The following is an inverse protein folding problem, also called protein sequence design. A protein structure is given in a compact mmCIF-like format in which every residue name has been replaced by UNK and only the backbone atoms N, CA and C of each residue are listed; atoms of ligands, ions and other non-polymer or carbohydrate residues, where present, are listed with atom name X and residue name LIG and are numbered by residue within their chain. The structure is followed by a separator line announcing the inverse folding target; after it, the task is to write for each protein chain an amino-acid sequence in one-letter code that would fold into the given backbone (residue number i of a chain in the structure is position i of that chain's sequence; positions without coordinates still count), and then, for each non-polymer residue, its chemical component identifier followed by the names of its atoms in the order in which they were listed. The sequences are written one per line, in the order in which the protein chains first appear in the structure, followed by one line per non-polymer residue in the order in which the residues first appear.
data_IF_117325337897
#
_entry.id   IF_117325337897
#
_cell.length_a   1.000
_cell.length_b   1.000
_cell.length_c   1.000
_cell.angle_alpha   90.00
_cell.angle_beta   90.00
_cell.angle_gamma   90.00
#
_symmetry.space_group_name_H-M   'P 1'
#
loop_
_entity.id
_entity.type
_entity.pdbx_description
1 polymer ?
#
# COMPACT_ATOMS: atom_id res chain seq x y z
N UNK A 1 45.97 -28.76 -23.31
CA UNK A 1 45.13 -27.78 -23.70
C UNK A 1 44.29 -27.57 -22.92
N UNK A 2 44.35 -27.10 -21.90
CA UNK A 2 42.85 -27.09 -21.18
C UNK A 2 41.65 -26.42 -21.55
N UNK A 3 40.71 -26.33 -21.86
CA UNK A 3 39.65 -25.61 -22.35
C UNK A 3 38.88 -25.11 -21.25
N UNK A 4 38.87 -23.93 -20.38
CA UNK A 4 38.29 -23.42 -19.51
C UNK A 4 36.62 -23.06 -20.01
N UNK A 5 35.91 -24.04 -19.29
CA UNK A 5 34.39 -23.68 -19.67
C UNK A 5 33.70 -22.61 -18.43
N UNK A 6 33.90 -21.55 -19.47
CA UNK A 6 33.36 -19.97 -18.65
C UNK A 6 31.24 -20.66 -18.67
N UNK A 7 30.90 -21.11 -17.40
CA UNK A 7 29.87 -20.68 -17.25
C UNK A 7 29.48 -19.50 -16.92
N UNK A 8 28.56 -18.95 -17.61
CA UNK A 8 28.21 -17.76 -17.70
C UNK A 8 26.15 -18.20 -16.84
N UNK A 9 26.69 -17.46 -15.79
CA UNK A 9 25.54 -17.16 -15.25
C UNK A 9 24.47 -15.81 -15.13
N UNK A 10 23.76 -16.00 -16.41
CA UNK A 10 22.51 -15.06 -16.74
C UNK A 10 21.66 -14.89 -15.29
N UNK A 11 22.09 -14.25 -14.42
CA UNK A 11 20.98 -14.02 -13.15
C UNK A 11 19.78 -13.16 -14.37
N UNK A 12 18.94 -13.72 -14.32
CA UNK A 12 17.69 -13.36 -15.13
C UNK A 12 17.08 -12.52 -13.53
N UNK A 13 17.41 -11.31 -13.47
CA UNK A 13 16.46 -10.19 -12.72
C UNK A 13 15.03 -10.67 -13.05
N UNK A 14 14.58 -11.66 -11.91
CA UNK A 14 12.95 -11.05 -12.16
C UNK A 14 12.54 -10.36 -12.32
N UNK A 15 12.24 -8.85 -13.15
CA UNK A 15 11.48 -7.88 -13.23
C UNK A 15 10.46 -8.00 -12.44
N UNK A 16 10.39 -7.20 -10.97
CA UNK A 16 9.40 -7.50 -9.98
C UNK A 16 8.18 -6.45 -10.66
N UNK A 17 7.18 -6.96 -11.26
CA UNK A 17 5.78 -5.84 -11.77
C UNK A 17 5.12 -5.18 -10.47
N UNK A 18 5.15 -4.04 -10.72
CA UNK A 18 4.16 -3.31 -9.48
C UNK A 18 2.94 -3.75 -9.68
N UNK A 19 2.08 -4.06 -8.56
CA UNK A 19 0.78 -4.22 -8.87
C UNK A 19 0.09 -3.35 -7.77
N UNK A 20 -1.09 -3.37 -8.40
CA UNK A 20 -1.69 -1.84 -7.78
C UNK A 20 -3.53 -2.58 -7.32
N UNK A 21 -4.33 -2.18 -6.35
CA UNK A 21 -6.15 -1.79 -6.64
C UNK A 21 -5.99 -0.83 -6.25
N UNK A 22 -7.01 -0.10 -6.42
CA UNK A 22 -7.79 1.24 -6.23
C UNK A 22 -9.27 0.75 -5.80
N UNK A 23 -9.96 0.99 -4.56
CA UNK A 23 -10.93 1.33 -4.07
C UNK A 23 -11.40 2.60 -3.54
N UNK A 24 -12.29 2.67 -4.15
CA UNK A 24 -13.04 4.07 -4.18
C UNK A 24 -14.33 3.64 -3.09
N UNK A 25 -14.19 4.72 -2.45
CA UNK A 25 -15.15 4.92 -0.89
C UNK A 25 -16.39 5.61 -1.11
N UNK A 26 -17.44 5.02 -1.34
CA UNK A 26 -18.74 6.16 -1.72
C UNK A 26 -19.23 6.49 -0.11
N UNK A 27 -18.95 6.34 1.15
CA UNK A 27 -19.11 7.07 2.01
C UNK A 27 -18.26 8.44 2.61
N UNK A 28 -16.60 8.19 2.53
CA UNK A 28 -15.79 9.23 2.90
C UNK A 28 -15.52 9.73 1.58
N UNK A 29 -14.67 10.93 1.59
CA UNK A 29 -13.99 11.30 0.73
C UNK A 29 -12.65 10.88 -0.47
N UNK A 30 -11.79 9.87 0.73
CA UNK A 30 -10.98 9.65 -0.07
C UNK A 30 -10.69 8.07 -0.71
N UNK A 31 -10.28 8.03 -1.18
CA UNK A 31 -10.19 6.57 -2.14
C UNK A 31 -8.97 5.82 -1.29
N UNK A 32 -8.74 4.40 -1.35
CA UNK A 32 -7.90 3.56 -1.02
C UNK A 32 -7.36 2.92 -1.62
N UNK A 33 -5.72 3.28 -2.32
CA UNK A 33 -5.13 2.68 -2.65
C UNK A 33 -4.21 1.44 -2.10
N UNK A 34 -4.29 0.06 -2.56
CA UNK A 34 -3.10 -0.50 -2.16
C UNK A 34 -2.27 -1.04 -3.49
N UNK A 35 -0.99 -1.00 -2.75
CA UNK A 35 0.61 -1.00 -3.74
C UNK A 35 1.05 -2.08 -3.33
N UNK A 36 1.76 -2.93 -3.92
CA UNK A 36 3.05 -3.96 -3.65
C UNK A 36 3.71 -4.06 -4.61
N UNK A 37 5.01 -3.48 -4.13
CA UNK A 37 6.38 -3.29 -4.96
C UNK A 37 6.74 -1.96 -5.77
N UNK A 38 5.51 -1.23 -5.07
CA UNK A 38 5.96 0.22 -5.96
C UNK A 38 7.36 1.01 -4.98
N UNK A 39 8.07 1.00 -5.93
CA UNK A 39 9.52 2.10 -5.69
C UNK A 39 9.48 3.62 -5.24
N UNK A 40 9.95 4.21 -5.19
CA UNK A 40 10.34 5.73 -4.54
C UNK A 40 10.13 6.03 -5.50
N UNK A 41 10.58 6.41 -6.80
CA UNK A 41 10.67 6.79 -8.08
C UNK A 41 8.84 7.28 -8.55
N UNK A 42 8.29 5.95 -8.39
CA UNK A 42 6.84 5.82 -8.81
C UNK A 42 6.17 6.56 -8.05
N UNK A 43 6.74 6.52 -6.47
CA UNK A 43 5.39 7.13 -5.52
C UNK A 43 5.50 8.50 -5.60
N UNK A 44 7.06 9.25 -5.60
CA UNK A 44 7.77 10.61 -5.18
C UNK A 44 6.57 11.14 -6.79
N UNK A 45 6.79 10.33 -8.41
CA UNK A 45 6.43 10.79 -9.38
C UNK A 45 4.80 10.92 -9.24
N UNK A 46 4.03 10.24 -9.05
CA UNK A 46 2.27 9.52 -9.22
C UNK A 46 2.05 10.80 -8.02
N UNK A 47 2.48 10.42 -7.11
CA UNK A 47 1.66 11.56 -5.84
C UNK A 47 2.56 12.50 -4.47
N UNK A 48 1.68 13.51 -4.14
CA UNK A 48 2.18 14.72 -3.31
C UNK A 48 2.10 14.04 -1.90
N UNK A 49 2.86 14.40 -1.14
CA UNK A 49 2.46 13.68 0.35
C UNK A 49 1.73 15.22 1.08
N UNK A 50 0.75 14.23 1.43
CA UNK A 50 -0.82 14.90 2.30
C UNK A 50 -0.15 15.57 3.79
N UNK A 51 0.92 14.13 4.03
CA UNK A 51 0.94 14.75 5.52
C UNK A 51 1.92 15.54 6.11
N UNK A 52 3.15 15.94 5.02
CA UNK A 52 3.50 17.40 5.35
C UNK A 52 3.47 18.63 4.19
N UNK A 53 3.05 19.67 5.36
CA UNK A 53 3.00 21.12 5.00
C UNK A 53 3.35 21.71 3.08
N UNK A 54 4.59 21.14 3.17
CA UNK A 54 5.56 21.88 1.44
C UNK A 54 5.14 20.16 0.64
N UNK A 55 4.17 19.39 1.16
CA UNK A 55 4.03 18.23 0.29
C UNK A 55 5.31 17.49 -0.61
N UNK A 56 6.52 17.56 0.49
CA UNK A 56 7.84 17.15 -0.26
C UNK A 56 7.82 15.57 0.09
N UNK A 57 8.47 14.54 -0.37
CA UNK A 57 9.06 12.80 0.30
C UNK A 57 10.46 13.22 0.85
N UNK A 58 11.12 14.11 1.36
CA UNK A 58 12.17 14.27 2.07
C UNK A 58 12.32 13.82 3.17
N UNK A 59 13.48 13.14 3.43
CA UNK A 59 12.94 11.61 4.82
C UNK A 59 12.48 10.75 4.60
N UNK A 60 12.04 10.38 2.99
CA UNK A 60 11.59 9.01 2.30
C UNK A 60 12.77 8.30 2.24
N UNK A 61 12.07 6.60 3.21
CA UNK A 61 13.08 5.42 3.14
C UNK A 61 11.91 4.56 2.55
N UNK A 62 12.89 3.65 2.03
CA UNK A 62 11.77 2.03 1.62
C UNK A 62 12.15 1.41 2.60
N UNK A 63 12.40 1.58 3.75
CA UNK A 63 12.97 0.38 4.57
C UNK A 63 11.79 0.31 6.01
N UNK A 64 10.61 -0.36 5.17
CA UNK A 64 9.22 -0.66 5.76
C UNK A 64 8.64 -2.44 5.27
N UNK A 65 7.98 -2.99 6.31
CA UNK A 65 7.04 -4.23 5.65
C UNK A 65 5.79 -3.29 5.07
N UNK A 66 5.44 -2.53 5.98
CA UNK A 66 4.29 -1.79 5.37
C UNK A 66 4.44 -0.37 5.65
N UNK A 67 3.40 0.59 4.55
CA UNK A 67 3.70 1.75 4.92
C UNK A 67 2.24 2.53 4.53
N UNK A 68 1.65 3.12 5.53
CA UNK A 68 0.28 3.71 5.45
C UNK A 68 0.29 5.56 5.13
N UNK A 69 0.44 6.12 4.45
CA UNK A 69 0.47 7.13 3.70
C UNK A 69 -0.98 7.88 3.19
N UNK A 70 -1.03 9.50 3.61
CA UNK A 70 -2.04 9.80 2.86
C UNK A 70 -1.83 11.00 1.76
N UNK A 71 -2.12 10.77 1.03
CA UNK A 71 -1.44 11.38 -0.55
C UNK A 71 -2.84 12.43 -1.48
N UNK A 72 -2.07 13.01 -2.25
CA UNK A 72 -3.03 13.91 -3.65
C UNK A 72 -2.02 13.15 -4.80
N UNK A 73 -3.14 12.15 -5.60
CA UNK A 73 -2.75 12.23 -6.82
C UNK A 73 -2.43 13.33 -7.92
N UNK A 74 -1.07 13.11 -8.52
CA UNK A 74 -0.89 14.58 -9.26
C UNK A 74 -1.75 14.54 -10.61
N UNK A 75 -2.28 13.52 -11.14
CA UNK A 75 -2.64 13.33 -12.50
C UNK A 75 -4.40 13.39 -12.01
N UNK A 76 -5.38 13.52 -11.46
CA UNK A 76 -6.48 13.69 -11.08
C UNK A 76 -6.89 14.60 -10.04
N UNK A 77 -6.04 14.87 -9.20
CA UNK A 77 -5.71 15.15 -8.10
C UNK A 77 -7.12 15.55 -6.81
N UNK A 78 -7.23 13.82 -6.63
CA UNK A 78 -7.43 13.41 -5.77
C UNK A 78 -6.87 12.71 -4.58
N UNK A 79 -7.45 12.85 -3.53
CA UNK A 79 -7.23 12.51 -2.21
C UNK A 79 -7.54 11.09 -1.91
N UNK A 80 -5.71 10.56 -1.39
CA UNK A 80 -6.05 8.91 -1.58
C UNK A 80 -5.35 8.42 -0.10
N UNK A 81 -5.64 7.40 0.37
CA UNK A 81 -4.85 6.89 1.11
C UNK A 81 -3.94 5.88 0.87
N UNK A 82 -2.76 5.53 0.54
CA UNK A 82 -2.29 4.19 0.38
C UNK A 82 -1.73 3.68 1.31
N UNK A 83 -1.65 2.32 0.98
CA UNK A 83 -1.05 1.17 1.67
C UNK A 83 -0.27 0.62 0.46
N UNK A 84 0.99 0.52 1.24
CA UNK A 84 2.36 0.14 0.51
C UNK A 84 3.02 -0.89 1.40
N UNK A 85 3.19 -1.69 0.28
CA UNK A 85 4.41 -3.16 0.81
C UNK A 85 5.00 -3.19 -0.10
N UNK A 86 6.02 -3.98 0.19
CA UNK A 86 7.41 -3.86 -0.69
C UNK A 86 7.03 -5.95 -1.33
N UNK A 87 6.51 -6.58 -0.58
CA UNK A 87 6.39 -7.63 -0.98
C UNK A 87 4.70 -8.39 -0.59
N UNK A 88 4.72 -9.79 -0.98
CA UNK A 88 3.55 -10.45 -0.71
C UNK A 88 3.26 -11.17 0.72
N UNK A 89 4.90 -11.32 1.14
CA UNK A 89 5.08 -11.32 2.81
C UNK A 89 4.93 -10.73 3.57
N UNK A 90 5.21 -9.58 3.04
CA UNK A 90 4.68 -8.71 4.17
C UNK A 90 3.36 -8.11 4.40
N UNK A 91 2.29 -8.76 3.64
CA UNK A 91 0.78 -8.24 3.90
C UNK A 91 0.38 -9.29 4.82
N UNK A 92 1.36 -9.84 6.05
CA UNK A 92 0.48 -10.61 6.64
C UNK A 92 -0.18 -10.04 7.38
N UNK A 93 -1.20 -10.60 8.64
CA UNK A 93 -2.52 -10.32 9.27
C UNK A 93 -2.11 -8.91 10.44
N UNK A 94 -0.78 -9.14 11.05
CA UNK A 94 0.33 -8.03 11.80
C UNK A 94 0.17 -6.62 10.93
N UNK A 95 0.99 -7.51 9.72
CA UNK A 95 1.18 -6.11 8.89
C UNK A 95 0.06 -5.19 8.53
N UNK A 96 -0.81 -6.23 8.26
CA UNK A 96 -2.60 -5.21 7.81
C UNK A 96 -3.17 -4.63 8.03
N UNK A 97 -3.15 -5.19 10.02
CA UNK A 97 -3.66 -4.41 11.06
C UNK A 97 -3.11 -3.39 11.60
N UNK A 98 -1.86 -3.57 11.44
CA UNK A 98 -0.62 -2.32 11.58
C UNK A 98 -1.00 -1.12 10.77
N UNK A 99 -1.25 -1.35 9.59
CA UNK A 99 -1.47 -0.48 8.49
C UNK A 99 -2.78 0.49 8.36
N UNK A 100 -3.46 -0.90 8.79
CA UNK A 100 -5.07 0.18 8.77
C UNK A 100 -5.52 0.84 9.75
N UNK A 101 -4.67 0.61 11.03
CA UNK A 101 -4.68 1.48 12.35
C UNK A 101 -4.53 2.87 11.98
N UNK A 102 -3.08 2.93 10.59
CA UNK A 102 -2.80 4.01 10.64
C UNK A 102 -3.58 4.76 9.71
N UNK A 103 -4.34 3.88 8.60
CA UNK A 103 -5.08 4.81 7.78
C UNK A 103 -6.91 5.22 8.29
N UNK A 104 -6.98 4.36 9.13
CA UNK A 104 -7.69 4.98 9.70
C UNK A 104 -7.91 6.49 10.65
N UNK A 105 -6.73 6.26 11.62
CA UNK A 105 -6.29 7.26 12.27
C UNK A 105 -6.16 8.70 11.13
N UNK A 106 -5.81 8.45 9.89
CA UNK A 106 -5.57 9.53 8.85
C UNK A 106 -7.21 10.34 8.59
N UNK A 107 -8.50 9.24 8.13
CA UNK A 107 -9.58 9.30 8.22
C UNK A 107 -10.26 10.34 9.34
N UNK A 108 -9.65 9.96 10.90
CA UNK A 108 -10.38 10.70 12.06
C UNK A 108 -9.50 12.09 11.98
N UNK A 109 -8.34 12.17 11.76
CA UNK A 109 -7.64 13.63 11.42
C UNK A 109 -8.06 14.44 10.57
N UNK A 110 -8.09 14.03 9.27
CA UNK A 110 -8.21 15.05 8.24
C UNK A 110 -9.68 15.35 7.78
N UNK A 111 -10.81 14.23 8.53
CA UNK A 111 -12.10 15.01 8.90
C UNK A 111 -12.43 14.98 9.64
N UNK A 112 -11.87 15.04 10.98
CA UNK A 112 -12.47 15.88 12.01
C UNK A 112 -13.40 14.74 12.79
N UNK A 113 -13.07 13.90 12.71
CA UNK A 113 -13.86 12.36 13.30
C UNK A 113 -13.43 12.32 14.37
N UNK A 114 -14.19 11.92 15.91
CA UNK A 114 -14.26 11.59 17.17
C UNK A 114 -13.52 10.19 16.94
N UNK A 115 -12.40 9.77 17.56
CA UNK A 115 -12.32 8.65 17.57
C UNK A 115 -12.15 8.19 19.59
N UNK A 116 -13.23 8.40 19.75
CA UNK A 116 -13.93 8.06 21.56
C UNK A 116 -13.20 6.49 21.42
N UNK A 117 -12.89 6.66 22.81
CA UNK A 117 -12.81 5.02 23.38
C UNK A 117 -14.09 4.64 24.17
N UNK A 118 -15.00 5.49 24.49
CA UNK A 118 -16.11 5.24 25.22
C UNK A 118 -16.69 3.96 24.68
N UNK A 119 -17.84 3.31 25.18
CA UNK A 119 -18.39 1.89 25.07
C UNK A 119 -19.78 2.63 24.14
N UNK A 120 -19.80 2.26 23.08
CA UNK A 120 -20.36 2.56 22.10
C UNK A 120 -20.66 3.68 21.11
N UNK A 121 -19.35 4.17 21.59
CA UNK A 121 -19.01 5.27 20.78
C UNK A 121 -18.10 5.48 19.70
N UNK A 122 -17.48 4.37 19.32
CA UNK A 122 -16.57 4.03 18.65
C UNK A 122 -16.96 2.77 16.99
N UNK A 123 -17.94 2.83 17.06
CA UNK A 123 -18.64 1.67 16.22
C UNK A 123 -18.38 2.13 15.11
N UNK A 124 -18.36 3.97 14.40
CA UNK A 124 -18.44 4.07 13.29
C UNK A 124 -16.62 3.61 12.90
N UNK A 125 -16.09 3.71 13.73
CA UNK A 125 -14.81 3.89 13.63
C UNK A 125 -13.74 2.59 13.48
N UNK A 126 -14.62 1.90 14.43
CA UNK A 126 -14.85 -0.02 14.25
C UNK A 126 -15.58 -0.62 12.79
N UNK A 127 -16.61 0.03 12.28
CA UNK A 127 -16.41 -0.32 10.78
C UNK A 127 -15.85 0.06 9.56
N UNK A 128 -15.07 1.26 9.82
CA UNK A 128 -14.35 1.79 9.00
C UNK A 128 -13.01 1.06 9.11
N UNK A 129 -12.39 0.55 10.52
CA UNK A 129 -11.45 -0.18 10.50
C UNK A 129 -11.48 -1.63 9.59
N UNK A 130 -12.96 -2.16 9.98
CA UNK A 130 -12.93 -3.25 9.58
C UNK A 130 -13.05 -3.27 7.72
N UNK A 131 -13.46 -2.50 7.35
CA UNK A 131 -13.91 -1.85 5.69
C UNK A 131 -12.70 -1.60 5.31
N UNK A 132 -11.69 -0.95 6.10
CA UNK A 132 -10.13 -0.75 5.26
C UNK A 132 -9.41 -2.62 5.80
N UNK A 133 -9.10 -3.06 6.40
CA UNK A 133 -8.93 -4.68 6.59
C UNK A 133 -9.20 -5.45 5.45
N UNK A 134 -10.92 -5.40 5.02
CA UNK A 134 -11.57 -6.52 3.94
C UNK A 134 -10.78 -5.50 2.93
N UNK A 135 -10.31 -4.44 2.62
CA UNK A 135 -9.84 -3.97 1.41
C UNK A 135 -8.65 -4.05 1.04
N UNK A 136 -7.47 -4.21 1.79
CA UNK A 136 -6.19 -4.52 1.89
C UNK A 136 -6.35 -6.35 1.99
N UNK A 137 -6.94 -6.37 2.68
CA UNK A 137 -7.08 -8.26 2.43
C UNK A 137 -7.29 -9.01 0.95
N UNK A 138 -8.17 -7.86 0.98
CA UNK A 138 -8.99 -8.24 -1.20
C UNK A 138 -7.90 -8.04 -1.76
N UNK A 139 -7.08 -7.30 -1.52
CA UNK A 139 -5.71 -6.84 -2.35
C UNK A 139 -4.82 -7.64 -2.28
N UNK A 140 -4.51 -8.67 -1.29
CA UNK A 140 -3.32 -9.22 -0.86
C UNK A 140 -3.88 -10.52 -1.98
N UNK A 141 -5.55 -11.51 -1.20
CA UNK A 141 -5.48 -12.39 -2.47
C UNK A 141 -5.87 -12.10 -3.68
N UNK A 142 -6.26 -10.96 -4.12
CA UNK A 142 -5.90 -10.86 -6.07
C UNK A 142 -4.58 -10.84 -6.15
N UNK A 143 -3.42 -10.18 -5.79
CA UNK A 143 -2.13 -10.17 -5.89
C UNK A 143 -1.58 -11.65 -5.54
N UNK A 144 -2.02 -12.08 -4.97
CA UNK A 144 -1.54 -13.65 -4.75
C UNK A 144 -1.70 -14.48 -6.22
N UNK A 145 -3.45 -14.42 -6.34
CA UNK A 145 -3.62 -15.08 -7.57
C UNK A 145 -3.20 -14.69 -8.68
N UNK A 146 -2.95 -13.62 -8.77
CA UNK A 146 -2.02 -13.28 -10.18
C UNK A 146 -0.50 -14.13 -9.94
N UNK A 147 0.23 -13.84 -9.20
CA UNK A 147 1.51 -14.53 -8.81
C UNK A 147 1.31 -15.92 -9.18
N UNK A 148 0.42 -16.61 -8.93
CA UNK A 148 0.13 -17.80 -9.05
C UNK A 148 -0.12 -18.69 -10.45
N UNK A 149 -0.85 -17.65 -11.27
CA UNK A 149 -0.58 -17.70 -12.79
C UNK A 149 -0.12 -17.43 -13.36
N UNK A 150 0.96 -17.23 -12.95
CA UNK A 150 2.09 -16.00 -14.04
C UNK A 150 3.36 -17.33 -13.64
N UNK A 151 3.83 -18.09 -12.30
CA UNK A 151 4.42 -18.75 -11.93
C UNK A 151 3.54 -20.41 -12.82
N UNK A 152 2.81 -20.44 -13.51
CA UNK A 152 2.19 -21.69 -14.37
C UNK A 152 2.85 -21.85 -15.78
N UNK A 153 3.17 -20.64 -16.04
CA UNK A 153 3.01 -20.36 -17.65
C UNK A 153 4.73 -21.01 -18.23
N UNK A 154 5.32 -21.24 -17.03
CA UNK A 154 6.83 -21.30 -16.96
C UNK A 154 6.84 -22.61 -16.93
#
# INVERSE_FOLDING_TARGET
MSISSAFLFTFVEEQFVMKQVLYKNDIYPYNVRVLLGADEEYIVKTFANLEVEDQSWEGWTDDYGGRTIFVGNRTNHRKEICFLFHSLSDMDVRTIGHECLHGLSIYCKYLNMDYGFEVGGDEHAACLMGWLVDKVCGAYHKFKKEEEKNGKED
#
